data_IF_176823307059
#
_entry.id   IF_176823307059
#
_cell.length_a   1.000
_cell.length_b   1.000
_cell.length_c   1.000
_cell.angle_alpha   90.00
_cell.angle_beta   90.00
_cell.angle_gamma   90.00
#
_symmetry.space_group_name_H-M   'P 1'
#
loop_
_entity.id
_entity.type
_entity.pdbx_description
1 polymer ?
#
# COMPACT_ATOMS: atom_id res chain seq x y z
N UNK A 1 -34.38 4.02 -18.15
CA UNK A 1 -34.12 3.01 -16.64
C UNK A 1 -33.28 2.67 -16.98
N UNK A 2 -32.33 3.09 -15.27
CA UNK A 2 -31.35 2.34 -14.84
C UNK A 2 -31.25 1.21 -15.42
N UNK A 3 -30.24 0.84 -15.90
CA UNK A 3 -29.94 -0.88 -16.62
C UNK A 3 -29.37 -1.20 -14.77
N UNK A 4 -29.83 -2.66 -14.22
CA UNK A 4 -29.81 -3.12 -13.25
C UNK A 4 -28.33 -3.47 -13.53
N UNK A 5 -27.50 -3.40 -12.18
CA UNK A 5 -25.97 -3.71 -12.14
C UNK A 5 -26.08 -4.81 -10.77
N UNK A 6 -25.65 -6.16 -11.19
CA UNK A 6 -25.92 -7.59 -10.17
C UNK A 6 -24.45 -6.89 -9.27
N UNK A 7 -23.31 -6.43 -9.71
CA UNK A 7 -21.93 -5.92 -8.46
C UNK A 7 -22.42 -5.24 -7.76
N UNK A 8 -22.90 -3.80 -7.92
CA UNK A 8 -23.39 -2.92 -7.09
C UNK A 8 -24.35 -3.27 -5.90
N UNK A 9 -25.52 -4.01 -6.50
CA UNK A 9 -26.40 -4.31 -5.55
C UNK A 9 -25.92 -5.31 -4.75
N UNK A 10 -25.26 -6.82 -5.19
CA UNK A 10 -24.67 -7.53 -4.05
C UNK A 10 -23.64 -7.14 -3.04
N UNK A 11 -22.88 -5.85 -3.72
CA UNK A 11 -22.10 -5.14 -2.83
C UNK A 11 -22.99 -4.41 -1.55
N UNK A 12 -23.84 -3.55 -2.25
CA UNK A 12 -24.76 -3.13 -1.47
C UNK A 12 -25.79 -3.81 -0.29
N UNK A 13 -26.11 -4.77 -0.90
CA UNK A 13 -26.76 -6.20 0.24
C UNK A 13 -25.64 -6.42 0.97
N UNK A 14 -24.33 -7.17 0.94
CA UNK A 14 -23.77 -7.68 1.62
C UNK A 14 -23.18 -7.02 2.71
N UNK A 15 -22.86 -5.36 2.14
CA UNK A 15 -22.71 -4.38 3.23
C UNK A 15 -23.44 -4.55 4.60
N UNK A 16 -24.71 -4.14 3.73
CA UNK A 16 -25.93 -3.87 5.29
C UNK A 16 -26.22 -5.33 5.97
N UNK A 17 -25.81 -6.57 5.29
CA UNK A 17 -25.84 -7.50 6.15
C UNK A 17 -24.56 -7.73 7.12
N UNK A 18 -23.27 -7.48 6.68
CA UNK A 18 -22.62 -6.90 7.70
C UNK A 18 -22.35 -5.94 8.44
N UNK A 19 -23.04 -5.41 8.44
CA UNK A 19 -22.84 -4.05 9.08
C UNK A 19 -23.61 -4.32 10.54
N UNK A 20 -24.86 -5.17 10.16
CA UNK A 20 -25.70 -5.76 11.49
C UNK A 20 -24.97 -6.00 12.81
N UNK A 21 -25.15 -5.27 13.74
CA UNK A 21 -24.48 -5.72 14.83
C UNK A 21 -24.49 -7.11 15.39
N UNK A 22 -25.41 -7.88 14.63
CA UNK A 22 -26.07 -9.45 15.06
C UNK A 22 -25.24 -10.37 14.38
N UNK A 23 -24.13 -9.75 13.36
CA UNK A 23 -23.20 -10.68 12.56
C UNK A 23 -22.16 -11.21 13.02
N UNK A 24 -21.59 -10.29 13.42
CA UNK A 24 -20.41 -11.50 14.59
C UNK A 24 -20.90 -12.55 15.82
N UNK A 25 -22.12 -12.26 15.73
CA UNK A 25 -22.61 -13.14 16.83
C UNK A 25 -23.32 -14.98 15.81
N UNK A 26 -23.28 -14.86 14.73
CA UNK A 26 -24.22 -15.72 14.00
C UNK A 26 -22.36 -16.81 13.74
N UNK A 27 -23.39 -18.07 13.96
CA UNK A 27 -22.14 -19.17 13.71
C UNK A 27 -21.85 -19.03 12.57
N UNK A 28 -20.23 -19.46 12.23
CA UNK A 28 -19.87 -19.68 11.20
C UNK A 28 -20.65 -20.00 9.81
N UNK A 29 -21.22 -21.62 10.34
CA UNK A 29 -21.90 -22.30 8.69
C UNK A 29 -23.05 -21.15 8.55
N UNK A 30 -23.73 -20.29 8.95
CA UNK A 30 -25.14 -19.55 8.98
C UNK A 30 -24.26 -17.98 8.14
N UNK A 31 -23.52 -17.78 8.40
CA UNK A 31 -22.43 -16.56 7.99
C UNK A 31 -22.09 -17.00 6.56
N UNK A 32 -21.38 -18.33 6.65
CA UNK A 32 -20.67 -18.51 5.09
C UNK A 32 -22.05 -19.30 4.23
N UNK A 33 -23.07 -19.57 4.80
CA UNK A 33 -24.23 -19.97 3.93
C UNK A 33 -25.11 -18.40 3.20
N UNK A 34 -24.77 -17.97 3.72
CA UNK A 34 -25.05 -15.88 3.74
C UNK A 34 -24.94 -15.34 2.68
N UNK A 35 -23.70 -15.94 2.60
CA UNK A 35 -22.38 -15.40 1.34
C UNK A 35 -22.43 -15.68 0.05
N UNK A 36 -22.48 -17.84 0.63
CA UNK A 36 -22.70 -18.53 -0.52
C UNK A 36 -24.01 -17.88 -1.72
N UNK A 37 -25.68 -17.76 -0.61
CA UNK A 37 -26.28 -16.90 -1.60
C UNK A 37 -26.27 -16.10 -2.56
N UNK A 38 -25.19 -15.27 -2.44
CA UNK A 38 -24.77 -13.97 -3.10
C UNK A 38 -23.92 -14.58 -3.94
N UNK A 39 -23.87 -15.18 -4.22
CA UNK A 39 -22.54 -15.46 -5.64
C UNK A 39 -23.23 -15.08 -6.96
N UNK A 40 -22.66 -14.29 -7.67
CA UNK A 40 -22.73 -14.01 -9.27
C UNK A 40 -22.10 -14.81 -9.70
N UNK A 41 -22.48 -15.40 -11.18
CA UNK A 41 -22.18 -15.90 -12.33
C UNK A 41 -22.05 -14.47 -13.17
N UNK A 42 -21.10 -14.61 -14.14
CA UNK A 42 -20.79 -13.51 -15.06
C UNK A 42 -21.50 -14.18 -16.65
N UNK A 43 -21.71 -13.48 -17.71
CA UNK A 43 -21.93 -14.01 -19.14
C UNK A 43 -20.74 -14.87 -19.52
N UNK A 44 -19.32 -14.60 -19.21
CA UNK A 44 -17.97 -15.78 -18.79
C UNK A 44 -18.19 -17.20 -18.42
N UNK A 45 -19.41 -17.62 -17.39
CA UNK A 45 -19.36 -17.94 -16.32
C UNK A 45 -18.40 -18.04 -14.99
N UNK A 46 -18.19 -16.92 -15.20
CA UNK A 46 -16.97 -16.56 -14.40
C UNK A 46 -17.89 -16.23 -12.57
N UNK A 47 -17.18 -16.96 -11.93
CA UNK A 47 -17.72 -16.95 -10.43
C UNK A 47 -17.21 -15.94 -9.95
N UNK A 48 -18.20 -15.17 -8.91
CA UNK A 48 -17.74 -14.06 -7.96
C UNK A 48 -18.25 -13.92 -6.85
N UNK A 49 -17.85 -13.55 -5.77
CA UNK A 49 -18.28 -13.49 -4.46
C UNK A 49 -17.66 -12.23 -4.06
N UNK A 50 -18.62 -11.35 -3.19
CA UNK A 50 -18.12 -9.92 -2.52
C UNK A 50 -17.68 -10.99 -1.07
N UNK A 51 -17.06 -10.20 -0.02
CA UNK A 51 -16.48 -11.14 1.01
C UNK A 51 -15.37 -10.41 2.07
N UNK A 52 -15.15 -11.13 2.67
CA UNK A 52 -13.97 -10.51 3.46
C UNK A 52 -13.00 -8.92 2.89
N UNK A 53 -12.99 -8.63 4.08
CA UNK A 53 -12.00 -7.22 3.22
C UNK A 53 -12.91 -6.07 2.46
N UNK A 54 -14.28 -6.14 2.55
CA UNK A 54 -15.26 -5.57 1.82
C UNK A 54 -14.43 -5.45 0.09
N UNK A 55 -14.27 -6.53 -0.31
CA UNK A 55 -13.99 -6.59 -1.73
C UNK A 55 -14.58 -7.69 -2.37
N UNK A 56 -14.48 -7.92 -3.56
CA UNK A 56 -14.56 -8.97 -4.78
C UNK A 56 -13.72 -9.97 -4.95
N UNK A 57 -13.71 -11.31 -5.44
CA UNK A 57 -13.38 -12.39 -5.32
C UNK A 57 -13.59 -12.99 -6.45
N UNK A 58 -13.32 -13.28 -7.25
CA UNK A 58 -13.05 -14.52 -8.50
C UNK A 58 -12.85 -15.98 -8.10
N UNK A 59 -13.23 -16.99 -8.46
CA UNK A 59 -12.96 -18.24 -8.77
C UNK A 59 -12.29 -18.27 -9.99
N UNK A 60 -11.46 -19.35 -9.42
CA UNK A 60 -10.20 -19.25 -10.52
C UNK A 60 -11.59 -21.12 -10.85
N UNK A 61 -11.33 -21.07 -12.19
CA UNK A 61 -12.11 -22.41 -12.78
C UNK A 61 -11.24 -23.81 -12.54
N UNK A 62 -9.78 -23.47 -12.68
CA UNK A 62 -9.48 -24.93 -13.26
C UNK A 62 -9.07 -25.58 -11.33
N UNK A 63 -8.78 -24.70 -10.48
CA UNK A 63 -8.41 -25.39 -9.17
C UNK A 63 -9.56 -24.98 -8.03
N UNK A 64 -10.20 -23.95 -8.39
CA UNK A 64 -11.40 -23.55 -7.19
C UNK A 64 -11.47 -22.68 -6.40
N UNK A 65 -9.93 -22.00 -6.43
CA UNK A 65 -9.05 -21.27 -5.97
C UNK A 65 -10.01 -19.74 -5.75
N UNK A 66 -9.97 -19.07 -4.79
CA UNK A 66 -10.74 -17.94 -4.84
C UNK A 66 -9.97 -16.74 -4.83
N UNK A 67 -9.95 -15.55 -5.70
CA UNK A 67 -8.60 -14.60 -6.16
C UNK A 67 -9.37 -13.58 -6.10
N UNK A 68 -8.34 -12.20 -5.12
CA UNK A 68 -8.96 -11.38 -4.40
C UNK A 68 -8.99 -10.12 -6.21
N UNK A 69 -10.08 -9.83 -6.37
CA UNK A 69 -10.16 -9.48 -7.94
C UNK A 69 -11.42 -8.16 -7.51
N UNK A 70 -10.79 -7.12 -8.54
CA UNK A 70 -12.13 -5.45 -9.03
C UNK A 70 -12.77 -5.89 -9.67
N UNK A 71 -14.06 -5.89 -9.63
CA UNK A 71 -15.02 -6.76 -10.44
C UNK A 71 -15.13 -6.05 -12.43
N UNK A 72 -15.28 -6.17 -12.51
CA UNK A 72 -15.39 -5.82 -14.79
C UNK A 72 -15.98 -4.61 -14.58
N UNK A 73 -15.21 -3.64 -15.40
CA UNK A 73 -15.92 -2.51 -15.45
C UNK A 73 -16.42 -2.17 -16.28
N UNK A 74 -16.66 -3.38 -17.44
CA UNK A 74 -17.66 -3.66 -18.82
C UNK A 74 -19.44 -3.27 -18.39
N UNK A 75 -20.03 -2.64 -18.67
CA UNK A 75 -21.49 -2.61 -18.04
C UNK A 75 -21.99 -3.79 -18.40
N UNK A 76 -21.62 -4.36 -19.89
CA UNK A 76 -22.54 -5.17 -20.42
C UNK A 76 -22.40 -6.97 -19.62
N UNK A 77 -20.92 -6.67 -19.75
CA UNK A 77 -20.87 -7.87 -18.66
C UNK A 77 -21.18 -7.70 -17.06
N UNK A 78 -21.43 -7.00 -16.69
CA UNK A 78 -22.32 -6.13 -15.22
C UNK A 78 -23.44 -6.75 -15.21
N UNK A 79 -24.27 -6.13 -16.29
CA UNK A 79 -26.03 -6.25 -16.77
C UNK A 79 -25.95 -7.80 -16.95
N UNK A 80 -25.37 -8.32 -17.81
CA UNK A 80 -25.95 -9.63 -17.73
C UNK A 80 -25.30 -10.64 -16.43
N UNK A 81 -25.11 -10.20 -15.41
CA UNK A 81 -24.34 -10.99 -13.85
C UNK A 81 -26.08 -11.36 -13.60
N UNK A 82 -25.91 -12.80 -12.97
CA UNK A 82 -26.88 -13.20 -12.00
C UNK A 82 -26.24 -13.75 -10.88
N UNK A 83 -27.32 -13.58 -10.13
CA UNK A 83 -27.05 -14.66 -8.63
C UNK A 83 -27.72 -16.28 -9.02
N UNK A 84 -26.38 -16.95 -8.53
CA UNK A 84 -26.30 -18.30 -8.62
C UNK A 84 -26.10 -19.07 -7.50
N UNK A 85 -26.70 -20.28 -7.17
CA UNK A 85 -26.76 -20.97 -5.85
C UNK A 85 -25.41 -22.30 -6.56
N UNK A 86 -24.63 -22.01 -5.67
CA UNK A 86 -22.98 -22.81 -5.65
C UNK A 86 -23.18 -23.72 -4.51
N UNK A 87 -22.78 -25.04 -4.81
CA UNK A 87 -23.34 -26.16 -3.69
C UNK A 87 -22.08 -26.22 -3.28
N UNK A 88 -20.33 -25.48 -3.47
CA UNK A 88 -19.22 -25.26 -2.93
C UNK A 88 -19.27 -24.88 -1.41
N UNK A 89 -18.45 -25.41 -0.53
CA UNK A 89 -18.42 -25.06 0.70
C UNK A 89 -17.61 -23.62 0.48
N UNK A 90 -18.16 -22.32 1.33
CA UNK A 90 -17.36 -20.91 1.29
C UNK A 90 -16.12 -21.13 1.64
N UNK A 91 -14.93 -21.17 1.34
CA UNK A 91 -13.53 -20.60 2.25
C UNK A 91 -14.33 -20.08 3.62
N UNK A 92 -13.15 -19.88 4.71
CA UNK A 92 -13.34 -19.29 5.60
C UNK A 92 -12.75 -17.90 5.76
N UNK A 93 -12.04 -17.71 5.10
CA UNK A 93 -10.94 -16.39 4.40
C UNK A 93 -12.21 -15.52 3.49
N UNK A 94 -12.80 -15.79 2.73
CA UNK A 94 -13.93 -15.19 2.05
C UNK A 94 -15.26 -14.90 3.10
N UNK A 95 -15.28 -15.56 4.17
CA UNK A 95 -16.29 -15.16 4.73
C UNK A 95 -16.32 -13.79 6.08
N UNK A 96 -16.91 -12.75 6.07
CA UNK A 96 -16.53 -11.68 6.37
C UNK A 96 -16.67 -11.63 8.45
N UNK A 97 -15.68 -11.08 8.84
CA UNK A 97 -15.79 -11.15 10.39
C UNK A 97 -16.85 -10.04 10.73
N UNK A 98 -16.84 -9.41 10.32
CA UNK A 98 -17.49 -7.72 10.27
C UNK A 98 -16.59 -6.71 10.65
N UNK A 99 -15.70 -6.27 11.44
CA UNK A 99 -14.71 -5.47 11.82
C UNK A 99 -13.47 -5.30 10.68
N UNK A 100 -13.35 -6.39 9.39
CA UNK A 100 -12.70 -6.24 7.85
C UNK A 100 -14.01 -4.98 7.28
N UNK A 101 -15.16 -4.61 7.48
CA UNK A 101 -15.64 -3.93 6.71
C UNK A 101 -15.61 -2.99 6.91
N UNK A 102 -15.43 -2.67 8.19
CA UNK A 102 -15.71 -1.16 9.41
C UNK A 102 -14.00 -0.15 9.12
N UNK A 103 -13.10 -1.71 8.90
CA UNK A 103 -11.96 -1.07 8.70
C UNK A 103 -11.46 0.23 8.13
N UNK A 104 -10.59 1.26 8.43
CA UNK A 104 -10.30 1.99 7.33
C UNK A 104 -9.29 1.97 6.78
N UNK A 105 -8.92 2.15 5.59
CA UNK A 105 -8.03 1.68 4.67
C UNK A 105 -6.75 2.84 4.42
N UNK A 106 -6.95 3.74 4.72
CA UNK A 106 -6.83 4.91 4.18
C UNK A 106 -6.65 5.59 3.02
N UNK A 107 -5.67 6.49 2.82
CA UNK A 107 -5.33 7.14 1.24
C UNK A 107 -4.43 5.92 0.49
N UNK A 108 -4.10 5.57 -0.57
CA UNK A 108 -3.68 5.37 -1.57
C UNK A 108 -2.45 6.26 -2.20
N UNK A 109 -2.59 7.37 -1.79
CA UNK A 109 -1.81 8.15 -2.51
C UNK A 109 -0.09 8.38 -2.25
N UNK A 110 0.50 8.23 -3.11
CA UNK A 110 2.18 8.46 -2.63
C UNK A 110 2.58 10.11 -1.75
N UNK A 111 3.30 10.40 -1.72
CA UNK A 111 4.18 11.55 -1.07
C UNK A 111 4.19 12.47 -1.99
N UNK A 112 4.23 12.31 -3.37
CA UNK A 112 4.85 13.38 -4.34
C UNK A 112 2.92 13.57 -5.21
N UNK A 113 3.12 15.42 -5.45
CA UNK A 113 1.92 15.63 -5.12
C UNK A 113 1.38 16.42 -4.36
N UNK A 114 0.43 16.11 -3.20
CA UNK A 114 0.29 16.58 -1.60
C UNK A 114 1.26 16.27 -0.81
N UNK A 115 2.23 17.65 -0.11
CA UNK A 115 3.27 17.37 0.50
C UNK A 115 2.55 16.98 1.88
N UNK A 116 3.60 16.16 3.20
CA UNK A 116 3.09 15.76 4.06
C UNK A 116 2.30 17.41 5.10
N UNK A 117 1.41 17.50 5.37
CA UNK A 117 0.63 18.66 6.27
C UNK A 117 2.20 19.15 6.80
N UNK A 118 1.83 20.73 7.45
CA UNK A 118 3.14 21.55 8.26
C UNK A 118 3.22 20.81 9.87
N UNK A 119 1.77 20.59 10.27
CA UNK A 119 1.50 20.12 11.70
C UNK A 119 1.81 18.66 11.78
N UNK A 120 2.03 17.71 11.42
CA UNK A 120 2.72 16.54 11.34
C UNK A 120 4.17 16.49 10.94
N UNK A 121 4.55 17.36 10.45
CA UNK A 121 6.57 17.71 9.82
C UNK A 121 6.98 18.43 11.47
N UNK A 122 6.30 19.48 11.67
CA UNK A 122 6.32 20.25 13.08
C UNK A 122 6.85 19.19 14.23
N UNK A 123 5.57 18.62 14.12
CA UNK A 123 5.84 17.18 15.66
C UNK A 123 6.48 16.49 15.17
N UNK A 124 6.85 16.03 14.11
CA UNK A 124 8.55 15.11 13.89
C UNK A 124 9.30 15.99 14.14
N UNK A 125 9.70 17.13 13.76
CA UNK A 125 10.89 17.86 14.47
C UNK A 125 11.06 18.28 15.26
N UNK A 126 10.21 17.99 16.35
CA UNK A 126 10.03 18.09 17.61
C UNK A 126 10.88 16.56 17.98
N UNK A 127 9.97 16.09 18.06
CA UNK A 127 10.41 14.64 18.32
C UNK A 127 12.12 14.03 17.94
N UNK A 128 12.18 14.57 16.77
CA UNK A 128 14.02 14.61 16.67
C UNK A 128 14.86 15.13 17.24
N UNK A 129 14.47 16.50 17.93
CA UNK A 129 14.68 17.61 18.27
C UNK A 129 15.26 17.50 19.63
N UNK A 130 14.20 16.59 20.21
CA UNK A 130 14.41 15.83 21.75
C UNK A 130 14.93 14.70 21.88
N UNK A 131 15.51 14.57 20.95
CA UNK A 131 16.45 12.75 20.75
C UNK A 131 17.97 13.48 20.17
N UNK A 132 18.17 14.66 19.97
CA UNK A 132 19.61 14.84 20.00
C UNK A 132 20.62 14.82 20.76
N UNK A 133 21.80 14.75 20.80
CA UNK A 133 23.03 14.48 22.23
C UNK A 133 22.69 13.02 22.75
N UNK A 134 21.81 11.98 22.22
CA UNK A 134 21.52 11.31 23.07
C UNK A 134 23.17 9.83 22.90
N UNK A 135 23.53 9.39 23.78
CA UNK A 135 24.77 8.59 23.46
C UNK A 135 24.70 7.14 23.03
N UNK A 136 25.11 7.35 21.38
CA UNK A 136 25.10 5.61 20.88
C UNK A 136 25.13 4.66 22.09
N UNK A 137 25.97 4.52 22.71
CA UNK A 137 26.57 3.78 24.35
C UNK A 137 24.75 3.17 24.68
N UNK A 138 24.40 4.24 25.17
CA UNK A 138 22.44 4.36 25.89
C UNK A 138 21.64 3.66 24.95
N UNK A 139 22.00 3.78 23.58
CA UNK A 139 21.13 3.51 22.74
C UNK A 139 21.65 3.06 21.42
N UNK A 140 22.55 1.69 21.42
CA UNK A 140 23.13 1.13 20.06
C UNK A 140 21.67 1.17 19.25
N UNK A 141 22.21 1.45 17.79
CA UNK A 141 21.69 0.98 16.69
C UNK A 141 22.65 -0.38 15.89
N UNK A 142 21.65 -1.06 15.30
CA UNK A 142 22.12 -2.40 15.23
C UNK A 142 20.92 -2.87 13.77
N UNK A 143 21.49 -3.84 13.29
CA UNK A 143 20.43 -4.15 11.75
C UNK A 143 20.48 -3.61 10.64
N UNK A 144 19.23 -3.48 9.98
CA UNK A 144 19.40 -2.33 8.68
C UNK A 144 19.28 -1.20 8.59
N UNK A 145 18.58 -0.57 10.28
CA UNK A 145 19.18 0.83 9.75
C UNK A 145 20.81 1.09 9.88
N UNK A 146 21.34 0.41 10.99
CA UNK A 146 23.00 0.90 10.35
C UNK A 146 23.50 0.85 9.36
N UNK A 147 23.21 0.36 8.26
CA UNK A 147 23.72 0.97 7.08
C UNK A 147 22.82 2.25 6.54
N UNK A 148 21.73 2.91 7.19
CA UNK A 148 21.03 4.12 6.65
C UNK A 148 21.92 4.61 7.45
N UNK A 149 21.90 5.03 8.72
CA UNK A 149 22.37 6.35 9.19
C UNK A 149 23.71 6.79 9.53
N UNK A 150 24.70 7.03 9.54
CA UNK A 150 25.83 7.97 10.32
C UNK A 150 26.20 6.97 11.40
N UNK A 151 27.28 6.48 12.25
CA UNK A 151 27.72 5.70 12.65
C UNK A 151 27.58 6.34 13.88
N UNK A 152 27.47 7.40 14.54
CA UNK A 152 27.17 8.47 15.91
C UNK A 152 25.46 8.67 15.64
N UNK A 153 24.36 7.64 15.19
CA UNK A 153 23.61 7.95 15.22
C UNK A 153 22.95 7.17 16.08
N UNK A 154 22.21 7.52 17.27
CA UNK A 154 21.21 6.58 18.13
C UNK A 154 19.72 5.40 17.88
N UNK A 155 19.60 4.98 18.43
CA UNK A 155 18.46 4.26 17.91
C UNK A 155 16.98 5.00 17.81
N UNK A 156 16.92 6.11 18.95
CA UNK A 156 15.79 6.93 18.81
C UNK A 156 15.89 7.44 17.50
N UNK A 157 16.22 7.87 16.78
CA UNK A 157 16.14 8.27 15.52
C UNK A 157 16.08 7.39 14.35
N UNK A 158 16.39 6.26 14.51
CA UNK A 158 15.80 5.43 13.82
C UNK A 158 14.48 4.79 14.23
N UNK A 159 14.23 5.01 15.32
CA UNK A 159 13.06 4.77 15.56
C UNK A 159 11.77 5.29 14.92
N UNK A 160 11.81 6.70 14.86
CA UNK A 160 11.08 8.04 14.42
C UNK A 160 11.31 7.08 12.85
N UNK A 161 12.85 7.03 12.24
CA UNK A 161 12.33 7.12 10.86
C UNK A 161 11.44 5.71 10.58
N UNK A 162 12.01 4.79 10.88
CA UNK A 162 11.45 2.78 10.86
C UNK A 162 9.93 3.09 10.99
N UNK A 163 9.69 4.31 12.16
CA UNK A 163 8.14 4.18 12.35
C UNK A 163 7.17 4.64 11.59
N UNK A 164 8.06 6.36 10.40
CA UNK A 164 7.35 6.94 9.67
C UNK A 164 7.23 6.18 8.23
N UNK A 165 8.87 4.98 8.01
CA UNK A 165 8.69 4.17 6.91
C UNK A 165 7.46 3.13 7.01
N UNK A 166 7.49 2.41 8.09
CA UNK A 166 6.49 1.45 8.36
C UNK A 166 5.30 2.04 8.06
N UNK A 167 4.48 3.14 8.67
CA UNK A 167 3.72 3.45 8.64
C UNK A 167 2.94 3.91 7.40
N UNK A 168 3.82 4.40 6.48
CA UNK A 168 3.55 5.06 4.81
C UNK A 168 3.31 4.12 4.14
N UNK A 169 1.38 4.11 3.13
CA UNK A 169 1.07 3.34 2.21
C UNK A 169 2.35 2.72 1.55
N UNK A 170 2.68 3.89 0.82
CA UNK A 170 3.99 4.14 -0.48
C UNK A 170 4.36 4.99 -0.32
N UNK A 171 5.54 4.77 0.38
CA UNK A 171 6.85 5.51 0.93
C UNK A 171 7.58 6.33 -0.21
N UNK A 172 6.98 6.75 -1.44
CA UNK A 172 7.22 7.35 -2.56
C UNK A 172 7.08 8.90 -2.36
N UNK A 173 8.38 10.00 -1.83
CA UNK A 173 8.20 11.02 -1.16
C UNK A 173 8.99 12.64 -2.49
N UNK A 174 7.98 13.24 -2.50
CA UNK A 174 8.72 14.48 -3.39
C UNK A 174 10.28 14.46 -2.97
N UNK A 175 11.24 14.89 -3.86
CA UNK A 175 12.48 15.18 -3.71
C UNK A 175 13.06 15.93 -2.54
N UNK A 176 12.32 17.13 -2.67
CA UNK A 176 12.50 18.03 -1.34
C UNK A 176 10.99 17.80 -0.14
N UNK A 177 10.85 16.63 0.28
CA UNK A 177 9.57 16.67 0.70
C UNK A 177 10.16 16.98 2.17
N UNK A 178 9.57 18.21 3.28
CA UNK A 178 10.27 18.55 4.60
C UNK A 178 10.37 17.14 5.51
N UNK A 179 9.74 16.55 5.29
CA UNK A 179 9.99 15.47 6.43
C UNK A 179 11.08 14.36 6.36
N UNK A 180 11.60 14.11 5.03
CA UNK A 180 12.41 13.58 4.69
C UNK A 180 14.01 14.53 4.94
N UNK A 181 13.72 15.55 5.13
CA UNK A 181 14.78 16.42 4.89
C UNK A 181 15.56 17.07 6.19
N UNK A 182 14.39 16.48 7.14
CA UNK A 182 15.31 16.95 8.48
C UNK A 182 16.01 15.70 9.53
N UNK A 183 15.83 14.50 8.51
CA UNK A 183 17.14 13.40 8.32
C UNK A 183 18.46 13.37 8.39
N UNK A 184 18.78 14.60 7.37
CA UNK A 184 19.69 14.68 6.47
C UNK A 184 21.22 14.43 6.79
N UNK A 185 21.15 15.53 8.26
CA UNK A 185 22.24 15.48 9.22
C UNK A 185 22.57 14.18 9.81
N UNK A 186 21.62 13.13 9.95
CA UNK A 186 21.51 11.89 10.44
C UNK A 186 22.31 11.00 9.63
N UNK A 187 22.21 11.11 8.16
CA UNK A 187 22.18 10.27 7.00
C UNK A 187 23.90 9.80 6.93
N UNK A 188 23.65 7.93 6.45
CA UNK A 188 25.45 8.10 5.96
C UNK A 188 25.77 8.34 4.72
N UNK A 189 24.12 7.89 4.21
CA UNK A 189 24.51 8.46 2.10
C UNK A 189 23.28 9.09 1.85
N UNK A 190 23.14 9.73 1.15
CA UNK A 190 21.82 10.41 0.39
C UNK A 190 21.33 9.06 0.11
N UNK A 191 19.58 9.29 0.48
CA UNK A 191 18.46 8.67 0.38
C UNK A 191 18.16 7.97 -1.26
N UNK A 192 18.09 7.19 -1.83
CA UNK A 192 17.85 6.95 -2.98
C UNK A 192 16.74 7.41 -3.71
N UNK A 193 16.65 7.51 -5.31
CA UNK A 193 16.46 8.26 -5.82
C UNK A 193 17.21 9.72 -6.56
N UNK A 194 15.97 10.67 -6.59
CA UNK A 194 16.59 11.15 -7.61
C UNK A 194 16.12 13.15 -7.45
N UNK A 195 16.27 14.41 -8.12
CA UNK A 195 15.79 15.48 -7.36
C UNK A 195 14.49 15.37 -7.25
N UNK A 196 13.78 15.00 -7.79
CA UNK A 196 12.16 14.73 -8.22
C UNK A 196 11.63 14.08 -7.08
N UNK A 197 11.81 12.45 -6.93
CA UNK A 197 11.46 11.78 -6.08
C UNK A 197 12.23 10.86 -5.34
N UNK A 198 12.29 10.79 -3.99
CA UNK A 198 12.81 9.64 -3.07
C UNK A 198 11.86 7.91 -3.17
N UNK A 199 12.56 7.56 -3.23
CA UNK A 199 11.83 6.36 -3.70
C UNK A 199 12.52 5.25 -2.57
N UNK A 200 11.26 4.99 -1.23
CA UNK A 200 12.07 4.37 0.17
C UNK A 200 11.82 3.10 0.17
N UNK A 201 12.18 2.12 0.75
CA UNK A 201 12.15 0.84 0.88
C UNK A 201 11.36 1.04 2.51
N UNK A 202 9.67 -0.07 2.67
CA UNK A 202 9.23 0.02 3.79
C UNK A 202 10.05 -0.19 5.08
N UNK A 203 10.23 0.14 6.11
CA UNK A 203 10.49 -0.71 7.63
C UNK A 203 9.50 -1.45 7.50
N UNK A 204 10.65 -2.60 7.79
CA UNK A 204 9.56 -4.00 8.63
C UNK A 204 9.39 -3.62 10.01
N UNK A 205 8.16 -4.42 10.31
CA UNK A 205 7.73 -4.35 12.00
C UNK A 205 9.11 -5.05 12.56
N UNK A 206 9.84 -6.27 12.12
CA UNK A 206 10.76 -6.66 12.72
C UNK A 206 12.13 -6.00 13.08
N UNK A 207 12.23 -4.82 12.52
CA UNK A 207 12.97 -3.70 12.57
C UNK A 207 13.00 -3.08 13.65
N UNK A 208 11.76 -2.67 13.79
CA UNK A 208 11.04 -1.70 15.11
C UNK A 208 11.22 -2.95 16.02
N UNK A 209 10.67 -3.86 16.21
CA UNK A 209 11.02 -4.67 17.36
C UNK A 209 12.27 -5.22 17.63
N UNK A 210 13.19 -5.26 16.85
CA UNK A 210 14.83 -5.33 17.57
C UNK A 210 15.10 -4.12 17.96
N UNK A 211 14.98 -3.22 17.79
CA UNK A 211 15.18 -1.84 18.51
C UNK A 211 14.46 -2.50 20.24
N UNK A 212 13.67 -1.96 20.26
CA UNK A 212 12.95 -2.53 21.59
C UNK A 212 13.77 -4.18 22.40
N UNK A 213 14.00 -5.00 21.21
CA UNK A 213 13.80 -6.39 21.72
C UNK A 213 15.13 -6.46 22.64
N UNK A 214 16.25 -6.11 21.56
CA UNK A 214 17.51 -5.67 21.88
C UNK A 214 17.87 -5.05 23.34
N UNK A 215 17.17 -3.80 23.52
CA UNK A 215 17.37 -3.05 24.65
C UNK A 215 17.16 -3.81 25.97
N UNK A 216 15.87 -4.74 26.01
CA UNK A 216 15.49 -5.18 26.78
C UNK A 216 16.04 -6.90 27.39
N UNK A 217 16.81 -7.67 26.11
CA UNK A 217 17.82 -8.50 26.38
C UNK A 217 19.24 -8.05 27.09
N UNK A 218 19.01 -7.03 26.59
CA UNK A 218 21.06 -5.98 27.03
C UNK A 218 20.46 -5.48 28.89
N UNK A 219 19.25 -6.12 29.26
CA UNK A 219 19.16 -5.79 30.92
C UNK A 219 18.69 -4.17 31.16
N UNK A 220 18.26 -3.06 30.00
CA UNK A 220 17.52 -1.93 29.72
C UNK A 220 16.07 -2.10 29.28
N UNK A 221 15.04 -2.38 30.08
CA UNK A 221 13.79 -2.90 29.45
C UNK A 221 13.22 -1.39 29.38
N UNK A 222 13.57 -0.38 30.27
CA UNK A 222 13.38 1.17 30.54
C UNK A 222 13.92 1.84 29.48
N UNK A 223 15.22 1.34 28.71
CA UNK A 223 15.13 2.42 27.73
C UNK A 223 14.47 1.74 26.41
N UNK A 224 13.97 0.42 26.71
CA UNK A 224 13.72 -0.33 25.20
C UNK A 224 11.79 0.46 25.45
N UNK A 225 11.42 0.82 25.96
CA UNK A 225 9.88 0.77 26.49
C UNK A 225 10.19 2.73 26.34
N UNK A 226 10.94 3.40 26.37
CA UNK A 226 11.56 4.67 25.72
C UNK A 226 11.51 4.82 24.15
N UNK A 227 12.35 3.96 23.59
CA UNK A 227 12.08 3.47 21.93
C UNK A 227 10.29 3.51 21.75
N UNK A 228 9.91 2.18 22.34
CA UNK A 228 8.38 2.52 21.90
C UNK A 228 7.55 3.23 22.43
N UNK A 229 7.90 4.02 23.35
CA UNK A 229 7.00 5.91 23.56
C UNK A 229 7.17 6.32 21.84
N UNK A 230 8.58 6.38 22.06
CA UNK A 230 9.10 7.35 20.61
C UNK A 230 8.38 6.60 19.45
N UNK A 231 8.08 5.34 19.09
CA UNK A 231 7.58 4.82 18.08
C UNK A 231 5.99 5.07 18.32
N UNK A 232 5.46 5.34 19.82
CA UNK A 232 3.70 5.69 19.72
C UNK A 232 3.79 7.28 19.39
N UNK A 233 4.97 7.99 19.94
CA UNK A 233 4.23 9.67 19.84
C UNK A 233 4.67 9.66 18.14
N UNK A 234 5.86 9.08 17.98
CA UNK A 234 5.89 9.19 15.82
C UNK A 234 4.31 8.70 15.12
N UNK A 235 3.83 7.71 15.62
CA UNK A 235 2.80 6.92 14.97
C UNK A 235 1.53 8.18 15.01
N UNK A 236 1.51 8.37 16.81
CA UNK A 236 0.49 9.42 16.55
C UNK A 236 0.21 10.93 16.15
N UNK A 237 1.87 11.59 15.64
CA UNK A 237 1.96 12.65 14.83
C UNK A 237 1.45 12.52 13.90
N UNK A 238 1.55 11.34 12.82
CA UNK A 238 1.07 11.40 11.80
C UNK A 238 -0.31 10.66 11.62
N UNK A 239 -0.68 10.04 12.51
CA UNK A 239 -2.29 9.18 12.55
C UNK A 239 -3.02 10.22 12.22
N UNK A 240 -3.16 11.82 11.87
CA UNK A 240 -4.21 12.70 10.96
C UNK A 240 -4.26 12.73 9.61
N UNK A 241 -3.19 12.00 9.31
CA UNK A 241 -3.00 11.81 7.33
C UNK A 241 -3.38 10.27 6.77
N UNK A 242 -4.44 10.66 5.94
CA UNK A 242 -5.03 9.25 5.64
C UNK A 242 -3.67 8.12 5.20
N UNK A 243 -2.68 8.59 4.71
CA UNK A 243 -1.36 7.22 4.05
C UNK A 243 -0.86 7.08 5.28
N UNK A 244 -0.72 7.27 5.98
CA UNK A 244 -0.27 6.69 7.53
C UNK A 244 -0.79 6.19 8.28
N UNK A 245 -2.41 6.66 8.37
CA UNK A 245 -3.26 6.21 9.51
C UNK A 245 -3.34 5.04 9.85
N UNK A 246 -4.07 4.01 8.80
CA UNK A 246 -4.62 2.81 9.29
C UNK A 246 -3.08 1.65 9.84
N UNK A 247 -2.10 1.58 9.23
CA UNK A 247 -0.76 1.36 10.13
C UNK A 247 -0.14 2.24 11.48
N UNK A 248 -0.50 3.75 11.41
CA UNK A 248 -0.46 3.97 12.46
C UNK A 248 -1.16 3.96 13.64
N UNK A 249 -2.29 3.67 13.56
CA UNK A 249 -3.67 3.37 14.30
C UNK A 249 -3.12 1.65 15.11
N UNK A 250 -2.90 1.00 13.58
CA UNK A 250 -2.41 -0.09 14.47
C UNK A 250 -1.09 -0.63 15.05
N UNK A 251 -0.15 0.33 15.02
CA UNK A 251 1.37 0.47 15.82
C UNK A 251 0.88 1.26 16.98
N UNK A 252 0.12 1.95 17.31
CA UNK A 252 -0.71 2.18 18.63
C UNK A 252 -1.44 1.07 19.36
N UNK A 253 -1.88 0.48 18.77
CA UNK A 253 -2.90 -0.72 18.91
C UNK A 253 -1.59 -1.78 19.97
N UNK A 254 -0.74 -1.66 19.11
CA UNK A 254 0.15 -2.73 19.11
C UNK A 254 0.93 -2.96 20.58
N UNK A 255 1.37 -2.02 20.32
CA UNK A 255 2.56 -0.91 21.39
C UNK A 255 1.84 -0.90 22.94
N UNK A 256 0.39 -0.46 22.84
CA UNK A 256 -0.39 -0.11 24.13
C UNK A 256 -0.08 -1.10 25.15
N UNK A 257 0.48 -2.13 25.36
CA UNK A 257 0.14 -3.31 26.11
C UNK A 257 1.62 -2.62 26.89
N UNK A 258 3.13 -2.39 26.08
CA UNK A 258 4.41 -2.28 26.52
C UNK A 258 4.42 -0.44 27.19
N UNK A 259 3.49 0.40 27.00
CA UNK A 259 3.52 1.42 27.56
C UNK A 259 3.05 1.55 28.55
N UNK A 260 1.76 0.81 29.34
CA UNK A 260 0.73 0.48 30.19
C UNK A 260 1.72 -0.75 30.98
N UNK A 261 2.32 -1.44 30.74
CA UNK A 261 3.06 -2.32 31.79
C UNK A 261 2.20 -3.57 31.93
N UNK A 262 1.02 -3.76 31.05
CA UNK A 262 0.12 -4.89 30.98
C UNK A 262 0.50 -5.95 29.97
N UNK A 263 1.51 -6.35 29.02
CA UNK A 263 1.94 -7.14 28.27
C UNK A 263 3.05 -8.34 28.94
N UNK A 264 3.19 -9.03 28.02
CA UNK A 264 4.27 -9.90 28.22
C UNK A 264 5.55 -9.80 27.15
N UNK A 265 5.50 -8.52 26.74
CA UNK A 265 6.33 -8.33 25.69
C UNK A 265 7.46 -8.41 26.60
N UNK A 266 8.38 -7.72 27.71
CA UNK A 266 9.32 -8.00 28.18
C UNK A 266 9.77 -9.44 28.15
N UNK A 267 8.97 -10.48 28.40
CA UNK A 267 9.16 -11.99 28.63
C UNK A 267 9.06 -12.46 26.94
N UNK A 268 8.71 -11.63 26.42
CA UNK A 268 8.96 -12.55 24.67
C UNK A 268 10.27 -11.54 24.36
N UNK A 269 10.78 -10.60 24.72
CA UNK A 269 11.84 -10.48 23.96
C UNK A 269 13.06 -11.35 24.37
N UNK A 270 12.66 -11.87 26.05
CA UNK A 270 13.96 -12.84 26.00
C UNK A 270 13.87 -14.04 25.12
N UNK A 271 12.50 -14.34 24.68
CA UNK A 271 12.51 -15.90 23.98
C UNK A 271 13.28 -15.40 22.26
N UNK A 272 12.97 -13.68 21.83
CA UNK A 272 13.51 -13.69 20.62
C UNK A 272 12.60 -12.32 19.99
N UNK A 273 13.07 -11.57 18.89
CA UNK A 273 12.56 -10.42 18.42
C UNK A 273 11.24 -11.32 17.30
N UNK A 274 11.32 -12.41 16.67
CA UNK A 274 9.81 -12.74 16.09
C UNK A 274 8.78 -13.17 17.20
N UNK A 275 8.97 -13.38 18.69
CA UNK A 275 8.01 -14.18 19.62
C UNK A 275 7.66 -12.50 19.85
N UNK A 276 8.23 -11.67 20.25
CA UNK A 276 7.61 -10.24 20.18
C UNK A 276 6.71 -9.88 19.59
N UNK A 277 7.56 -9.67 17.89
CA UNK A 277 6.65 -9.03 16.66
C UNK A 277 5.08 -10.01 16.64
N UNK A 278 5.18 -11.73 16.66
CA UNK A 278 3.88 -12.23 16.63
C UNK A 278 2.96 -11.33 17.87
N UNK A 279 3.80 -11.41 19.44
CA UNK A 279 2.69 -10.63 19.83
C UNK A 279 1.93 -9.40 19.93
N UNK A 280 2.69 -8.50 18.89
CA UNK A 280 2.45 -7.14 18.49
C UNK A 280 1.21 -7.57 17.65
N UNK A 281 1.63 -8.24 15.73
CA UNK A 281 0.18 -8.56 14.84
C UNK A 281 -0.68 -8.99 15.45
N UNK A 282 -0.39 -9.95 17.22
CA UNK A 282 -2.00 -10.37 17.17
C UNK A 282 -3.24 -9.31 17.80
N UNK A 283 -2.29 -7.93 17.88
CA UNK A 283 -3.40 -7.01 18.24
C UNK A 283 -3.66 -6.44 17.04
N UNK A 284 -3.28 -6.35 15.34
CA UNK A 284 -3.19 -5.37 14.53
C UNK A 284 -4.76 -6.08 13.97
N UNK A 285 -5.26 -5.17 13.27
CA UNK A 285 -6.37 -5.43 12.57
C UNK A 285 -5.69 -6.50 11.17
N UNK A 286 -6.52 -7.29 10.89
CA UNK A 286 -5.97 -8.14 10.09
C UNK A 286 -5.20 -7.65 9.07
N UNK A 287 -5.91 -6.45 7.92
CA UNK A 287 -5.89 -6.15 6.84
C UNK A 287 -4.49 -5.14 7.05
N UNK A 288 -3.97 -4.58 8.56
CA UNK A 288 -2.91 -4.03 7.97
C UNK A 288 -1.84 -4.64 8.49
N UNK A 289 -2.00 -6.13 9.12
CA UNK A 289 -0.76 -7.14 9.18
C UNK A 289 -0.33 -8.09 7.98
N UNK A 290 -1.28 -7.91 6.85
CA UNK A 290 -1.42 -9.13 5.37
C UNK A 290 0.37 -8.76 5.34
N UNK A 291 0.82 -7.48 4.93
CA UNK A 291 2.16 -6.56 4.56
C UNK A 291 3.04 -7.50 5.58
N UNK A 292 2.93 -8.22 6.47
CA UNK A 292 3.92 -8.86 7.58
C UNK A 292 3.72 -10.59 8.14
N UNK A 293 2.48 -10.92 7.43
CA UNK A 293 2.12 -12.08 7.73
C UNK A 293 1.67 -13.13 6.03
N UNK A 294 1.30 -12.77 5.40
CA UNK A 294 1.32 -13.17 4.23
C UNK A 294 1.41 -12.13 3.13
N UNK A 295 3.01 -11.87 2.67
CA UNK A 295 2.88 -11.14 1.17
C UNK A 295 2.07 -11.69 0.54
N UNK A 296 1.79 -12.59 -0.30
CA UNK A 296 0.91 -12.90 -0.78
C UNK A 296 -0.59 -12.21 -0.92
N UNK A 297 -1.32 -12.47 -0.26
CA UNK A 297 -2.32 -11.87 0.34
C UNK A 297 -2.03 -9.90 -0.03
N UNK A 298 -1.07 -9.78 1.05
CA UNK A 298 -0.52 -8.28 0.66
C UNK A 298 -0.43 -7.84 -0.87
N UNK A 299 0.15 -8.68 -2.02
CA UNK A 299 0.40 -8.14 -3.01
C UNK A 299 -1.08 -7.91 -3.67
N UNK A 300 -2.21 -9.31 -3.37
CA UNK A 300 -3.20 -9.43 -4.29
C UNK A 300 -4.22 -8.11 -3.83
N UNK A 301 -4.00 -7.58 -2.48
CA UNK A 301 -4.59 -6.24 -2.31
C UNK A 301 -4.08 -5.36 -2.90
N UNK A 302 -2.69 -5.25 -3.20
CA UNK A 302 -2.24 -3.89 -3.68
C UNK A 302 -2.59 -4.06 -5.49
N UNK A 303 -2.24 -4.82 -5.50
CA UNK A 303 -2.58 -4.75 -7.25
C UNK A 303 -4.29 -4.36 -7.34
N UNK A 304 -5.59 -5.14 -6.51
CA UNK A 304 -6.44 -4.49 -6.04
C UNK A 304 -7.02 -3.15 -6.43
N UNK A 305 -6.10 -2.49 -5.83
CA UNK A 305 -6.23 -1.10 -5.17
C UNK A 305 -5.86 -0.37 -6.74
N UNK A 306 -4.60 -0.71 -7.48
CA UNK A 306 -3.99 -0.56 -8.23
C UNK A 306 -4.81 -0.12 -9.50
N UNK A 307 -5.67 -0.89 -9.36
CA UNK A 307 -6.83 -1.55 -10.44
C UNK A 307 -7.91 -0.45 -10.44
N UNK A 308 -8.23 -0.44 -9.10
CA UNK A 308 -9.18 0.60 -8.57
C UNK A 308 -8.49 1.83 -8.78
N UNK A 309 -7.65 2.77 -8.79
CA UNK A 309 -6.86 3.62 -9.22
C UNK A 309 -7.09 3.96 -10.47
N UNK A 310 -6.74 2.92 -11.22
CA UNK A 310 -7.02 2.46 -12.83
C UNK A 310 -8.93 3.01 -13.34
N UNK A 311 -9.45 3.04 -12.18
CA UNK A 311 -11.06 3.16 -12.86
C UNK A 311 -11.33 4.33 -13.83
N UNK A 312 -10.63 5.45 -13.63
CA UNK A 312 -10.88 6.65 -14.47
C UNK A 312 -10.95 6.12 -15.86
N UNK A 313 -10.12 4.86 -16.45
CA UNK A 313 -10.02 4.63 -18.02
C UNK A 313 -11.25 3.78 -18.19
N UNK A 314 -12.00 3.43 -17.67
CA UNK A 314 -13.29 2.83 -18.00
C UNK A 314 -14.02 3.74 -19.02
N UNK A 315 -13.85 4.72 -18.51
CA UNK A 315 -15.00 5.66 -19.28
C UNK A 315 -14.22 5.83 -20.96
N UNK A 316 -12.44 5.69 -20.94
CA UNK A 316 -12.23 5.68 -22.22
C UNK A 316 -12.13 4.77 -23.05
N UNK A 317 -13.23 3.46 -22.25
CA UNK A 317 -13.27 2.08 -23.62
C UNK A 317 -11.97 1.25 -22.87
N UNK A 318 -11.43 1.76 -21.99
CA UNK A 318 -10.02 0.37 -21.86
C UNK A 318 -11.18 -0.02 -20.03
N UNK A 319 -9.94 -1.63 -20.62
CA UNK A 319 -10.58 -2.56 -19.09
C UNK A 319 -9.44 -1.71 -17.76
N UNK A 320 -9.56 -0.91 -16.89
CA UNK A 320 -8.65 -0.92 -15.58
C UNK A 320 -7.93 -2.54 -15.36
N UNK A 321 -8.67 -3.73 -15.50
CA UNK A 321 -7.65 -4.91 -14.95
C UNK A 321 -6.44 -5.28 -16.27
N UNK A 322 -7.18 -5.48 -16.62
CA UNK A 322 -5.62 -5.66 -18.44
C UNK A 322 -4.66 -4.51 -18.33
N UNK A 323 -5.19 -3.17 -18.03
CA UNK A 323 -3.86 -1.86 -18.09
C UNK A 323 -3.42 -2.61 -16.95
N UNK A 324 -4.08 -2.58 -15.33
CA UNK A 324 -2.77 -3.14 -14.35
C UNK A 324 -2.04 -4.11 -14.67
N UNK A 325 -2.58 -5.35 -15.47
CA UNK A 325 -1.35 -6.16 -16.13
C UNK A 325 -0.52 -6.16 -16.61
N UNK A 326 -1.10 -5.29 -17.49
CA UNK A 326 0.11 -4.89 -18.30
C UNK A 326 1.01 -3.56 -17.92
N UNK A 327 0.77 -2.67 -16.69
CA UNK A 327 1.65 -2.25 -16.28
C UNK A 327 2.72 -2.85 -15.24
N UNK A 328 1.67 -3.68 -14.81
CA UNK A 328 2.96 -4.77 -13.99
C UNK A 328 4.00 -6.01 -15.04
N UNK A 329 3.43 -5.89 -16.01
CA UNK A 329 4.02 -6.62 -16.92
C UNK A 329 5.51 -6.03 -17.41
N UNK A 330 5.22 -4.21 -17.24
CA UNK A 330 6.29 -3.58 -17.59
C UNK A 330 7.18 -3.43 -16.74
N UNK A 331 6.73 -3.20 -15.69
CA UNK A 331 7.77 -3.49 -14.03
C UNK A 331 8.63 -4.50 -14.07
N UNK A 332 7.74 -5.73 -14.43
CA UNK A 332 9.00 -7.01 -14.07
C UNK A 332 9.35 -6.74 -15.94
N UNK A 333 9.31 -6.92 -16.76
CA UNK A 333 9.88 -6.52 -17.72
C UNK A 333 11.38 -5.62 -17.52
N UNK A 334 11.33 -4.64 -16.88
CA UNK A 334 12.27 -3.54 -16.37
C UNK A 334 13.63 -4.39 -15.57
N UNK A 335 12.63 -5.30 -14.70
CA UNK A 335 13.29 -5.14 -13.06
C UNK A 335 13.48 -6.51 -12.82
N UNK A 336 12.92 -7.51 -13.70
CA UNK A 336 13.01 -8.81 -12.92
C UNK A 336 11.90 -9.77 -13.64
N UNK A 337 12.04 -10.21 -14.56
CA UNK A 337 11.11 -11.02 -15.72
C UNK A 337 10.67 -12.21 -15.27
N UNK A 338 11.82 -12.80 -14.56
CA UNK A 338 11.57 -14.05 -13.73
C UNK A 338 10.72 -14.26 -12.64
N UNK A 339 10.62 -12.87 -11.93
CA UNK A 339 9.96 -13.07 -10.95
C UNK A 339 8.07 -13.19 -11.40
N UNK A 340 8.00 -12.79 -12.24
CA UNK A 340 6.28 -13.51 -12.86
C UNK A 340 5.91 -14.86 -11.92
N UNK A 341 6.63 -15.65 -12.27
CA UNK A 341 6.51 -17.14 -12.20
C UNK A 341 6.14 -17.34 -10.63
N UNK A 342 6.55 -16.36 -9.44
CA UNK A 342 6.26 -16.45 -7.99
C UNK A 342 4.76 -15.51 -7.94
N UNK A 343 4.08 -14.75 -8.96
CA UNK A 343 3.28 -14.09 -8.42
C UNK A 343 1.61 -14.74 -9.32
N UNK A 344 1.85 -15.63 -10.41
CA UNK A 344 1.01 -16.50 -10.62
C UNK A 344 0.07 -17.05 -10.24
N UNK A 345 0.41 -17.80 -9.00
CA UNK A 345 -1.07 -18.19 -8.01
C UNK A 345 -0.97 -17.02 -7.59
N UNK A 346 -1.10 -15.97 -7.11
CA UNK A 346 -1.64 -15.19 -6.84
C UNK A 346 -2.93 -14.17 -6.85
N UNK A 347 -2.28 -13.84 -8.59
CA UNK A 347 -3.22 -13.59 -9.64
C UNK A 347 -4.56 -14.23 -10.08
N UNK A 348 -6.11 -13.69 -10.38
CA UNK A 348 -7.09 -14.18 -11.34
C UNK A 348 -7.19 -14.58 -12.15
N UNK A 349 -7.36 -16.01 -12.77
CA UNK A 349 -6.93 -16.89 -14.23
C UNK A 349 -6.44 -15.40 -15.23
N UNK A 350 -7.96 -14.36 -15.48
CA UNK A 350 -7.33 -13.30 -16.69
C UNK A 350 -6.00 -12.65 -16.35
N UNK A 351 -6.27 -12.09 -14.97
CA UNK A 351 -4.54 -11.39 -15.10
C UNK A 351 -3.34 -11.86 -14.85
N UNK A 352 -3.40 -13.32 -14.79
CA UNK A 352 -2.51 -14.22 -14.62
C UNK A 352 -2.20 -14.34 -16.49
N UNK A 353 -3.49 -14.88 -16.87
CA UNK A 353 -3.02 -14.78 -18.17
C UNK A 353 -2.67 -14.13 -19.19
N UNK A 354 -2.98 -12.11 -18.73
CA UNK A 354 -2.85 -11.07 -19.42
C UNK A 354 -1.45 -11.08 -19.02
N UNK A 355 -1.05 -10.95 -18.00
CA UNK A 355 0.39 -11.05 -17.45
C UNK A 355 1.63 -11.96 -18.19
N UNK A 356 1.19 -12.66 -18.64
CA UNK A 356 1.22 -14.11 -19.30
C UNK A 356 1.77 -13.56 -20.56
N UNK A 357 0.88 -13.08 -21.68
CA UNK A 357 0.85 -13.07 -22.94
C UNK A 357 1.51 -11.81 -23.21
N UNK A 358 1.86 -11.21 -22.26
CA UNK A 358 1.96 -9.09 -22.00
C UNK A 358 3.55 -9.27 -22.09
N UNK A 359 3.90 -10.16 -21.79
CA UNK A 359 5.45 -10.44 -20.96
C UNK A 359 5.99 -11.41 -22.06
N UNK A 360 5.33 -12.27 -22.96
CA UNK A 360 5.71 -13.20 -24.09
C UNK A 360 5.97 -12.73 -25.49
N UNK A 361 4.61 -12.00 -25.71
CA UNK A 361 4.08 -11.31 -26.92
C UNK A 361 4.51 -9.97 -26.88
N UNK A 362 6.20 -9.76 -27.15
CA UNK A 362 6.36 -8.14 -27.87
C UNK A 362 5.40 -7.10 -28.63
N UNK A 363 4.58 -7.91 -29.54
CA UNK A 363 3.70 -7.35 -30.31
C UNK A 363 2.48 -7.21 -30.13
N UNK A 364 2.18 -7.42 -27.75
CA UNK A 364 0.66 -7.54 -28.14
C UNK A 364 0.30 -5.87 -28.19
N UNK A 365 -0.57 -5.97 -28.16
CA UNK A 365 -1.47 -4.37 -27.89
C UNK A 365 -1.29 -3.64 -26.55
N UNK A 366 -1.43 -4.59 -25.53
CA UNK A 366 -1.35 -3.74 -24.13
C UNK A 366 -0.03 -3.55 -23.87
N UNK A 367 1.09 -3.72 -24.45
CA UNK A 367 2.19 -3.16 -24.73
C UNK A 367 2.07 -1.88 -25.11
N UNK A 368 1.66 -1.24 -25.84
CA UNK A 368 1.12 0.11 -26.20
C UNK A 368 0.74 1.11 -24.56
N UNK A 369 0.46 0.38 -23.86
CA UNK A 369 0.41 0.92 -22.02
C UNK A 369 1.58 1.30 -21.68
N UNK A 370 2.72 0.79 -22.14
CA UNK A 370 3.91 0.77 -21.10
C UNK A 370 4.43 2.05 -21.07
N UNK A 371 5.09 2.52 -20.17
CA UNK A 371 5.91 3.58 -20.40
C UNK A 371 7.26 3.73 -20.96
N UNK A 372 7.13 4.96 -22.08
CA UNK A 372 7.93 5.32 -22.99
C UNK A 372 8.90 5.93 -22.56
N UNK A 373 10.82 5.56 -22.32
CA UNK A 373 11.92 6.73 -22.70
C UNK A 373 12.02 7.43 -23.58
N UNK A 374 12.04 8.88 -23.05
CA UNK A 374 12.43 9.90 -24.02
C UNK A 374 10.99 10.68 -24.68
N UNK A 375 9.76 9.73 -23.70
CA UNK A 375 8.74 10.52 -23.85
C UNK A 375 8.62 11.98 -23.53
N UNK A 376 9.00 12.71 -22.41
CA UNK A 376 9.58 13.73 -22.29
C UNK A 376 9.86 14.91 -22.90
N UNK A 377 9.24 15.75 -23.06
CA UNK A 377 9.76 16.78 -24.27
C UNK A 377 10.98 17.51 -23.33
N UNK A 378 11.46 17.82 -22.22
CA UNK A 378 12.51 18.42 -21.52
C UNK A 378 13.13 17.80 -20.64
N UNK A 379 13.00 16.42 -20.57
CA UNK A 379 13.44 15.30 -19.55
C UNK A 379 13.88 14.41 -21.03
N UNK A 380 14.71 13.96 -22.03
CA UNK A 380 14.95 12.94 -22.71
C UNK A 380 15.18 11.13 -21.65
N UNK A 381 15.81 11.13 -20.33
CA UNK A 381 15.91 10.49 -19.83
C UNK A 381 14.82 10.18 -19.34
N UNK A 382 13.91 10.88 -18.89
CA UNK A 382 12.65 10.53 -17.82
C UNK A 382 11.35 9.26 -19.48
N UNK A 383 10.78 8.65 -18.36
CA UNK A 383 9.31 8.03 -18.97
C UNK A 383 8.32 8.24 -18.50
N UNK A 384 7.14 8.18 -19.52
CA UNK A 384 6.32 8.54 -19.41
C UNK A 384 5.14 8.20 -19.80
N UNK A 385 4.02 8.26 -19.26
CA UNK A 385 3.06 7.19 -19.37
C UNK A 385 2.08 7.87 -20.57
N UNK A 386 1.62 7.01 -21.46
CA UNK A 386 0.84 7.09 -22.54
C UNK A 386 -0.37 8.09 -22.72
N UNK A 387 -0.66 9.32 -23.33
CA UNK A 387 -1.70 9.69 -22.87
C UNK A 387 -3.23 9.41 -22.73
N UNK A 388 -3.41 8.01 -23.29
CA UNK A 388 -4.55 7.46 -23.16
C UNK A 388 -4.51 7.09 -21.13
N UNK A 389 -3.51 6.74 -20.26
CA UNK A 389 -3.67 6.42 -19.17
C UNK A 389 -2.96 7.91 -18.24
N UNK A 390 -3.02 8.65 -18.64
CA UNK A 390 -3.36 10.46 -18.02
C UNK A 390 -4.15 10.29 -17.38
N UNK A 391 -4.26 10.50 -15.68
CA UNK A 391 -5.23 10.76 -15.02
C UNK A 391 -5.86 11.96 -14.73
N UNK A 392 -7.14 12.31 -14.52
CA UNK A 392 -7.90 13.62 -14.65
C UNK A 392 -7.30 14.72 -13.90
N UNK A 393 -6.74 14.14 -12.91
CA UNK A 393 -6.27 15.00 -11.62
C UNK A 393 -5.06 14.92 -10.70
N UNK A 394 -4.68 16.18 -10.08
CA UNK A 394 -3.32 15.62 -9.37
C UNK A 394 -3.67 14.26 -8.07
N UNK A 395 -4.97 14.17 -7.78
CA UNK A 395 -4.82 13.13 -6.52
C UNK A 395 -5.22 12.17 -7.23
N UNK A 396 -5.25 11.76 -8.69
CA UNK A 396 -5.83 10.62 -9.11
C UNK A 396 -4.56 10.79 -9.72
N UNK A 397 -3.67 11.07 -10.20
CA UNK A 397 -2.24 11.01 -10.27
C UNK A 397 -1.00 10.71 -8.96
N UNK A 398 -1.26 11.22 -7.66
CA UNK A 398 -0.86 10.49 -6.63
C UNK A 398 -0.99 9.50 -6.31
N UNK A 399 -2.63 9.25 -6.26
CA UNK A 399 -3.08 7.70 -6.25
C UNK A 399 -2.45 6.31 -6.90
N UNK A 400 -2.62 6.89 -8.59
CA UNK A 400 -1.86 5.86 -9.35
C UNK A 400 -0.56 5.65 -8.79
N UNK A 401 0.24 6.49 -8.49
CA UNK A 401 1.71 6.51 -8.49
C UNK A 401 2.17 5.85 -6.64
N UNK A 402 1.46 5.85 -5.77
CA UNK A 402 1.53 5.73 -4.75
C UNK A 402 0.79 4.17 -4.73
N UNK A 403 -0.04 3.61 -5.42
CA UNK A 403 -0.45 2.24 -5.47
C UNK A 403 -0.05 1.16 -6.14
N UNK A 404 1.32 2.19 -7.61
CA UNK A 404 1.73 1.78 -8.47
C UNK A 404 2.94 1.19 -7.89
N UNK A 405 3.96 2.26 -7.05
CA UNK A 405 4.49 1.48 -5.97
C UNK A 405 4.46 0.79 -5.43
N UNK A 406 3.40 1.07 -4.20
CA UNK A 406 2.83 -0.59 -3.13
C UNK A 406 2.73 -1.26 -3.74
N UNK A 407 2.50 -1.63 -5.25
CA UNK A 407 2.07 -3.00 -6.02
C UNK A 407 3.46 -3.43 -6.55
N UNK A 408 4.49 -2.61 -6.89
CA UNK A 408 5.88 -2.47 -6.83
C UNK A 408 6.64 -3.28 -5.81
N UNK A 409 6.54 -2.87 -4.37
CA UNK A 409 6.86 -3.10 -3.36
C UNK A 409 6.49 -4.53 -2.89
N UNK A 410 4.87 -4.77 -2.89
CA UNK A 410 4.42 -6.03 -2.77
C UNK A 410 4.68 -7.24 -3.29
N UNK A 411 5.35 -7.05 -4.66
CA UNK A 411 5.60 -8.22 -5.51
C UNK A 411 7.13 -8.13 -5.20
N UNK A 412 7.66 -6.99 -4.86
CA UNK A 412 9.68 -7.51 -4.69
C UNK A 412 9.70 -7.95 -3.11
N UNK A 413 8.37 -8.03 -2.25
CA UNK A 413 8.78 -8.84 -0.65
C UNK A 413 8.22 -10.34 -1.67
N UNK A 414 7.11 -10.43 -2.32
CA UNK A 414 6.78 -11.56 -2.72
C UNK A 414 7.51 -12.39 -3.02
N UNK A 415 8.84 -11.76 -4.10
CA UNK A 415 9.53 -12.98 -5.17
C UNK A 415 10.67 -12.95 -4.41
N UNK A 416 11.11 -12.10 -3.22
CA UNK A 416 12.54 -11.64 -2.77
C UNK A 416 13.13 -10.47 -3.71
N UNK A 417 12.87 -10.04 -4.54
CA UNK A 417 13.64 -8.96 -5.74
C UNK A 417 13.87 -8.19 -4.66
N UNK A 418 15.01 -7.20 -4.83
CA UNK A 418 15.54 -5.99 -4.64
C UNK A 418 14.64 -5.04 -4.69
N UNK A 419 14.32 -3.74 -3.98
CA UNK A 419 14.07 -2.52 -4.66
C UNK A 419 14.65 -1.35 -5.57
N UNK A 420 14.25 -1.16 -6.79
CA UNK A 420 15.27 -0.60 -7.42
C UNK A 420 14.90 0.96 -7.13
N UNK A 421 16.47 1.39 -6.75
CA UNK A 421 16.61 2.73 -6.25
C UNK A 421 16.00 4.26 -7.06
N UNK A 422 15.26 3.58 -8.33
CA UNK A 422 15.08 4.97 -9.11
C UNK A 422 13.55 4.31 -9.01
N UNK A 423 12.97 4.00 -8.24
CA UNK A 423 11.70 3.24 -8.35
C UNK A 423 10.89 2.45 -9.75
N UNK A 424 10.01 1.85 -9.58
CA UNK A 424 9.44 1.27 -10.81
C UNK A 424 8.99 2.02 -12.25
N UNK A 425 9.31 1.49 -13.16
CA UNK A 425 8.99 2.35 -14.31
C UNK A 425 7.61 2.59 -14.65
N UNK A 426 6.40 1.94 -14.12
CA UNK A 426 5.28 2.56 -14.14
C UNK A 426 4.67 3.66 -12.87
N UNK A 427 5.45 3.58 -11.52
CA UNK A 427 5.38 4.96 -10.90
C UNK A 427 6.29 5.73 -11.12
N UNK A 428 7.79 5.98 -11.71
CA UNK A 428 8.13 6.64 -12.02
C UNK A 428 7.87 7.62 -13.07
N UNK A 429 6.63 6.88 -14.02
CA UNK A 429 6.61 7.67 -15.39
C UNK A 429 5.16 8.53 -14.89
N UNK A 430 4.94 8.16 -13.73
CA UNK A 430 3.33 8.96 -12.90
C UNK A 430 3.99 10.57 -13.03
N UNK A 431 5.39 10.45 -12.59
CA UNK A 431 6.22 11.65 -11.59
C UNK A 431 6.00 12.68 -12.37
N UNK A 432 6.45 12.84 -13.62
CA UNK A 432 6.44 13.63 -14.79
C UNK A 432 5.30 14.50 -14.74
N UNK A 433 3.73 13.95 -14.03
CA UNK A 433 2.49 14.41 -14.71
C UNK A 433 2.42 15.39 -13.09
N UNK A 434 3.13 14.88 -11.99
CA UNK A 434 3.00 15.46 -10.82
C UNK A 434 3.82 16.73 -11.04
N UNK A 435 4.92 16.37 -11.64
CA UNK A 435 5.69 17.67 -11.68
C UNK A 435 5.46 19.23 -12.30
N UNK A 436 4.76 18.84 -13.35
CA UNK A 436 4.19 19.46 -14.35
C UNK A 436 3.71 20.66 -14.26
N UNK A 437 2.42 20.07 -12.79
CA UNK A 437 1.22 20.46 -12.49
C UNK A 437 1.64 21.16 -11.01
N UNK A 438 3.03 21.45 -10.70
CA UNK A 438 3.17 22.21 -9.84
C UNK A 438 3.20 23.92 -9.60
N UNK A 439 2.93 24.01 -10.83
CA UNK A 439 2.50 25.16 -11.52
C UNK A 439 1.02 25.74 -10.48
N UNK A 440 1.45 25.72 -8.61
CA UNK A 440 0.36 25.89 -8.00
C UNK A 440 0.16 27.81 -7.78
N UNK A 441 0.09 28.76 -7.41
CA UNK A 441 -0.04 29.65 -7.42
C UNK A 441 0.07 30.37 -5.54
N UNK A 442 1.13 31.37 -5.90
CA UNK A 442 1.33 31.07 -4.68
C UNK A 442 0.31 31.62 -3.61
N UNK A 443 0.19 30.58 -2.54
CA UNK A 443 -1.17 31.56 -1.36
C UNK A 443 -0.40 33.07 -1.33
N UNK A 444 -1.83 33.87 -1.82
CA UNK A 444 -1.68 35.63 -1.70
C UNK A 444 -1.67 36.28 -3.03
N UNK A 445 -1.77 35.47 -3.80
CA UNK A 445 -2.24 36.23 -5.36
C UNK A 445 -3.17 35.99 -5.84
N UNK A 446 -4.62 36.78 -5.01
CA UNK A 446 -5.84 36.99 -5.27
C UNK A 446 -5.82 38.43 -5.73
N UNK A 447 -5.07 38.72 -6.84
CA UNK A 447 -5.16 40.25 -7.20
C UNK A 447 -6.17 40.89 -8.61
N UNK A 448 -6.57 41.35 -8.75
CA UNK A 448 -7.21 41.48 -9.72
C UNK A 448 -7.25 41.95 -11.47
N UNK A 449 -6.14 41.72 -12.30
CA UNK A 449 -6.40 42.08 -13.33
C UNK A 449 -6.47 41.63 -14.68
N UNK A 450 -6.58 40.94 -15.68
CA UNK A 450 -6.85 40.65 -16.83
C UNK A 450 -5.93 40.44 -17.57
N UNK A 451 -5.77 39.69 -18.47
CA UNK A 451 -4.76 40.08 -20.02
C UNK A 451 -3.17 40.46 -20.03
N UNK A 452 -3.00 39.15 -20.72
CA UNK A 452 -2.02 39.55 -21.90
C UNK A 452 -1.62 38.59 -22.35
N UNK A 453 -2.28 38.15 -23.39
CA UNK A 453 -1.69 37.03 -24.17
C UNK A 453 -0.69 37.59 -25.40
N UNK A 454 0.76 37.24 -25.54
CA UNK A 454 1.37 37.61 -26.88
C UNK A 454 2.81 36.97 -27.10
N UNK A 455 3.00 35.64 -27.46
CA UNK A 455 3.83 35.35 -28.67
C UNK A 455 3.82 33.87 -28.53
#
# INVERSE_FOLDING_TARGET
MRQWDGFDAIEGDVRTMVTDPRWPALPFPARAQAIALRTLATPDDGLWRFGSHARWYRQDPVDGRWHLSHPPADPLMRAGARVVQVASAVPPQLVPSGPDFTADRGSVQGFVGPDVPFEITERVRDLLAAQRGRRPEDFPLHGPFAGLFAAEVASPVAAVWGTLMWCAYAPAFDGNEVLLSMFGEFLARPLPGDEWVRWLPPASLGDLVALYGERVRAGHPEAGRRLVALMAATAEAVRTDPRFRPRASALLAMVSPVLHRTGQDAAAAHHGDDAVRHMWLSRCPSHVALSESSPGDHFQHAVYDLVRTLGFIARKGADPRAVAASLLAADLSAHAPRAADRLYPWLDPELRHILHVVLTDPAHPLRGCWPRAGGVPDFPSASALPSALHPPDRASAAALLGSAYATGLAWCRLSGTEVPERGFATAAAVVHRLTHERDDPLPGVSGPYPHLRHF
#
